data_IF_195549266539
#
_entry.id   IF_195549266539
#
_cell.length_a   1.000
_cell.length_b   1.000
_cell.length_c   1.000
_cell.angle_alpha   90.00
_cell.angle_beta   90.00
_cell.angle_gamma   90.00
#
_symmetry.space_group_name_H-M   'P 1'
#
loop_
_entity.id
_entity.type
_entity.pdbx_description
1 polymer ?
#
# COMPACT_ATOMS: atom_id res chain seq x y z
N UNK A 1 8.72 -6.64 25.95
CA UNK A 1 7.19 -6.64 24.92
C UNK A 1 7.40 -5.52 23.49
N UNK A 2 7.49 -6.15 22.58
CA UNK A 2 7.86 -5.51 21.65
C UNK A 2 6.20 -4.55 21.14
N UNK A 3 6.20 -3.37 21.24
CA UNK A 3 4.79 -2.87 21.23
C UNK A 3 4.38 -2.93 19.37
N UNK A 4 3.46 -3.93 18.84
CA UNK A 4 3.21 -4.04 17.90
C UNK A 4 2.74 -2.52 17.18
N UNK A 5 3.71 -1.89 16.30
CA UNK A 5 2.74 -0.73 15.76
C UNK A 5 1.98 -1.42 14.76
N UNK A 6 0.49 -1.29 15.81
CA UNK A 6 -0.86 -1.34 15.04
C UNK A 6 -0.97 -0.60 13.03
N UNK A 7 -0.46 0.73 13.30
CA UNK A 7 -0.86 1.21 11.94
C UNK A 7 0.33 0.41 11.24
N UNK A 8 1.69 0.25 11.13
CA UNK A 8 2.12 -0.63 10.45
C UNK A 8 1.67 -2.06 9.95
N UNK A 9 1.70 -2.51 10.93
CA UNK A 9 0.68 -4.01 10.97
C UNK A 9 -0.10 -4.00 9.35
N UNK A 10 -0.99 -3.03 9.81
CA UNK A 10 -2.66 -3.10 9.24
C UNK A 10 -2.00 -2.84 7.86
N UNK A 11 -0.83 -1.57 8.13
CA UNK A 11 -0.72 -0.96 6.18
C UNK A 11 -0.02 -2.53 5.39
N UNK A 12 0.66 -3.44 6.13
CA UNK A 12 1.28 -4.75 5.67
C UNK A 12 -0.08 -5.30 5.34
N UNK A 13 -0.96 -5.77 5.92
CA UNK A 13 -1.62 -6.57 5.88
C UNK A 13 -2.92 -5.98 4.46
N UNK A 14 -2.76 -4.71 3.92
CA UNK A 14 -3.23 -3.92 3.50
C UNK A 14 -3.03 -4.28 2.31
N UNK A 15 -1.56 -3.85 2.12
CA UNK A 15 -1.01 -4.08 1.11
C UNK A 15 -0.61 -5.83 0.49
N UNK A 16 -1.04 -6.45 1.58
CA UNK A 16 -0.83 -7.68 1.07
C UNK A 16 -2.35 -8.05 0.32
N UNK A 17 -3.40 -7.82 0.93
CA UNK A 17 -4.78 -8.12 0.33
C UNK A 17 -4.68 -7.43 -1.08
N UNK A 18 -4.19 -6.63 -1.24
CA UNK A 18 -3.88 -5.78 -2.45
C UNK A 18 -3.33 -6.35 -3.68
N UNK A 19 -1.85 -7.24 -3.19
CA UNK A 19 -1.00 -8.08 -4.16
C UNK A 19 -2.19 -9.19 -4.77
N UNK A 20 -2.27 -9.68 -2.99
CA UNK A 20 -3.56 -11.34 -3.28
C UNK A 20 -4.51 -10.37 -4.84
N UNK A 21 -4.95 -9.53 -4.77
CA UNK A 21 -6.03 -9.21 -5.28
C UNK A 21 -5.33 -9.09 -7.22
N UNK A 22 -4.44 -8.66 -7.13
CA UNK A 22 -3.56 -8.13 -8.15
C UNK A 22 -3.17 -9.64 -8.96
N UNK A 23 -2.92 -10.25 -8.23
CA UNK A 23 -2.01 -11.84 -8.75
C UNK A 23 -3.34 -12.56 -8.85
N UNK A 24 -4.62 -12.81 -8.35
CA UNK A 24 -6.34 -13.35 -8.54
C UNK A 24 -6.65 -12.84 -9.70
N UNK A 25 -6.85 -11.73 -9.96
CA UNK A 25 -7.38 -11.19 -11.10
C UNK A 25 -7.10 -10.73 -12.07
N UNK A 26 -5.38 -10.49 -12.03
CA UNK A 26 -4.73 -10.06 -13.07
C UNK A 26 -4.63 -8.64 -13.15
N UNK A 27 -5.33 -7.81 -12.50
CA UNK A 27 -5.40 -6.07 -12.55
C UNK A 27 -4.32 -5.31 -12.52
N UNK A 28 -4.38 -4.47 -13.74
CA UNK A 28 -3.63 -3.64 -13.91
C UNK A 28 -3.58 -2.90 -12.56
N UNK A 29 -2.16 -2.23 -12.15
CA UNK A 29 -2.18 -1.08 -11.47
C UNK A 29 -2.53 0.49 -12.17
N UNK A 30 -1.86 0.60 -12.85
CA UNK A 30 -2.35 1.65 -14.18
C UNK A 30 -3.53 1.92 -14.29
N UNK A 31 -4.32 2.78 -13.30
CA UNK A 31 -5.63 2.80 -13.42
C UNK A 31 -6.04 4.47 -13.39
N UNK A 32 -7.35 4.95 -13.71
CA UNK A 32 -7.43 5.95 -13.82
C UNK A 32 -7.87 6.32 -12.08
N UNK A 33 -8.62 5.42 -11.39
CA UNK A 33 -8.76 5.66 -10.03
C UNK A 33 -7.86 5.73 -9.18
N UNK A 34 -6.05 4.32 -9.19
CA UNK A 34 -5.36 4.57 -9.05
C UNK A 34 -4.41 5.96 -9.43
N UNK A 35 -4.18 6.37 -10.70
CA UNK A 35 -3.34 7.91 -10.71
C UNK A 35 -4.44 9.07 -9.98
N UNK A 36 -5.92 9.27 -9.95
CA UNK A 36 -6.24 10.59 -9.07
C UNK A 36 -5.93 10.17 -7.27
N UNK A 37 -5.94 8.88 -7.11
CA UNK A 37 -5.45 8.61 -5.57
C UNK A 37 -3.99 8.97 -5.27
N UNK A 38 -3.53 8.43 -5.88
CA UNK A 38 -1.57 9.20 -6.27
C UNK A 38 -1.47 10.33 -5.96
N UNK A 39 -2.42 11.42 -7.30
CA UNK A 39 -2.51 12.70 -7.16
C UNK A 39 -3.07 13.94 -6.02
N UNK A 40 -3.95 12.57 -5.24
CA UNK A 40 -4.43 13.09 -3.96
C UNK A 40 -3.56 12.85 -2.75
N UNK A 41 -2.79 11.99 -2.60
CA UNK A 41 -1.97 11.48 -1.92
C UNK A 41 -0.30 12.30 -2.06
N UNK A 42 -0.34 12.69 -3.17
CA UNK A 42 0.66 14.02 -3.53
C UNK A 42 0.27 15.59 -3.01
N UNK A 43 -0.72 16.18 -3.03
CA UNK A 43 -1.35 16.86 -2.51
C UNK A 43 -1.59 16.91 -1.46
N UNK A 44 -1.78 16.18 -0.50
CA UNK A 44 -1.54 16.13 1.37
C UNK A 44 -0.33 15.94 2.14
N UNK A 45 0.73 15.34 0.75
CA UNK A 45 2.14 15.19 1.48
C UNK A 45 3.08 16.34 1.36
N UNK A 46 4.03 15.80 2.58
CA UNK A 46 4.93 17.03 2.60
C UNK A 46 5.82 17.04 1.70
N UNK A 47 6.09 19.09 0.99
CA UNK A 47 7.03 18.77 -0.29
C UNK A 47 8.29 18.08 0.43
N UNK A 48 8.48 18.35 1.30
CA UNK A 48 10.45 17.70 1.33
C UNK A 48 10.58 16.49 0.60
N UNK A 49 11.93 16.45 -0.06
CA UNK A 49 13.12 15.74 -1.04
C UNK A 49 12.62 14.37 -0.55
N UNK A 50 12.62 14.09 0.57
CA UNK A 50 12.24 12.33 0.56
C UNK A 50 11.14 11.92 0.62
N UNK A 51 10.15 12.71 0.90
CA UNK A 51 9.05 12.31 0.65
C UNK A 51 8.19 12.62 -0.91
N UNK A 52 8.76 13.71 -1.52
CA UNK A 52 8.43 13.71 -3.16
C UNK A 52 9.41 12.38 -3.73
N UNK A 53 10.66 12.21 -3.43
CA UNK A 53 11.26 10.61 -3.99
C UNK A 53 10.12 9.24 -3.76
N UNK A 54 9.19 9.41 -2.92
CA UNK A 54 8.30 8.25 -2.97
C UNK A 54 6.87 8.17 -3.42
N UNK A 55 6.79 9.07 -4.15
CA UNK A 55 5.57 9.80 -4.80
C UNK A 55 6.40 9.46 -6.20
N UNK A 56 7.31 9.82 -6.45
CA UNK A 56 7.94 9.47 -7.75
C UNK A 56 8.45 8.25 -7.96
N UNK A 57 8.86 7.69 -7.03
CA UNK A 57 8.79 6.13 -6.70
C UNK A 57 7.55 5.45 -7.30
N UNK A 58 6.47 5.74 -6.43
CA UNK A 58 4.71 5.12 -6.32
C UNK A 58 4.29 5.52 -8.10
N UNK A 59 4.52 6.72 -8.77
CA UNK A 59 4.26 7.10 -10.23
C UNK A 59 4.95 6.14 -11.09
N UNK A 60 6.47 5.87 -10.84
CA UNK A 60 7.00 4.82 -11.84
C UNK A 60 6.51 3.25 -11.62
N UNK A 61 6.17 2.96 -10.62
CA UNK A 61 5.49 0.98 -10.19
C UNK A 61 3.88 1.43 -10.84
N UNK A 62 3.14 2.56 -10.75
CA UNK A 62 1.79 2.73 -11.32
C UNK A 62 2.11 2.80 -12.55
N UNK A 63 2.67 3.73 -13.18
CA UNK A 63 3.06 3.75 -14.81
C UNK A 63 3.70 2.87 -15.56
N UNK A 64 4.50 2.04 -14.90
CA UNK A 64 5.05 0.98 -15.61
C UNK A 64 4.43 -0.71 -15.51
N UNK A 65 3.14 -0.47 -14.31
CA UNK A 65 2.42 -1.37 -13.93
C UNK A 65 3.64 -2.57 -13.38
N UNK A 66 4.36 -2.21 -12.32
CA UNK A 66 5.76 -2.74 -11.93
C UNK A 66 5.44 -3.75 -10.42
N UNK A 67 4.46 -4.76 -10.46
CA UNK A 67 4.34 -5.50 -9.37
C UNK A 67 5.01 -6.19 -8.68
N UNK A 68 6.19 -6.06 -9.35
CA UNK A 68 7.86 -6.55 -8.60
C UNK A 68 8.30 -5.97 -7.76
N UNK A 69 8.43 -4.50 -7.95
CA UNK A 69 8.93 -3.50 -7.00
C UNK A 69 7.95 -3.05 -5.95
N UNK A 70 5.99 -3.51 -6.13
CA UNK A 70 5.30 -3.59 -5.12
C UNK A 70 5.51 -4.83 -4.27
N UNK A 71 5.81 -5.78 -4.63
CA UNK A 71 6.02 -6.67 -4.28
C UNK A 71 7.01 -6.85 -2.72
N UNK A 72 8.19 -5.79 -3.33
CA UNK A 72 9.21 -5.95 -3.00
C UNK A 72 8.74 -5.02 -1.10
N UNK A 73 8.34 -4.07 -1.98
CA UNK A 73 7.72 -2.82 -0.72
C UNK A 73 6.54 -3.86 0.35
N UNK A 74 5.95 -4.62 -0.23
CA UNK A 74 5.34 -5.17 1.19
C UNK A 74 6.19 -6.02 1.97
N UNK A 75 7.01 -6.23 1.06
CA UNK A 75 7.84 -7.57 1.80
C UNK A 75 8.66 -7.08 2.77
N UNK A 76 9.20 -6.22 2.47
CA UNK A 76 10.30 -5.22 3.41
C UNK A 76 9.56 -4.77 5.13
N UNK A 77 10.43 -5.13 5.80
CA UNK A 77 10.54 -4.25 7.00
C UNK A 77 11.38 -2.77 7.42
N UNK A 78 12.11 -2.70 6.23
CA UNK A 78 12.56 -1.30 6.61
C UNK A 78 12.00 -0.11 6.53
N UNK A 79 12.43 1.12 7.24
CA UNK A 79 11.87 2.24 7.14
C UNK A 79 11.02 2.80 6.24
N UNK A 80 11.77 2.64 5.00
CA UNK A 80 12.01 3.02 3.52
C UNK A 80 10.40 2.29 2.96
N UNK A 81 9.89 0.78 3.30
CA UNK A 81 9.36 0.21 2.98
C UNK A 81 7.93 0.63 3.34
N UNK A 82 8.10 0.58 5.22
CA UNK A 82 6.66 1.36 5.93
C UNK A 82 6.15 2.58 5.34
N UNK A 83 7.10 3.83 5.14
CA UNK A 83 6.58 4.89 4.75
C UNK A 83 6.14 4.92 3.19
N UNK A 84 6.46 4.15 2.05
CA UNK A 84 6.16 4.00 0.49
C UNK A 84 4.54 2.91 0.67
N UNK A 85 4.55 2.02 2.25
CA UNK A 85 3.38 1.75 2.20
C UNK A 85 2.37 2.48 2.68
N UNK A 86 2.11 3.49 3.43
CA UNK A 86 1.41 4.40 3.98
C UNK A 86 0.97 5.43 2.98
N UNK A 87 2.24 5.79 1.78
CA UNK A 87 1.54 6.26 0.93
C UNK A 87 1.45 5.60 -0.48
N UNK A 88 0.78 4.10 -0.27
CA UNK A 88 0.19 3.47 -1.45
C UNK A 88 -1.09 4.16 -1.88
N UNK A 89 -1.19 4.32 -3.45
CA UNK A 89 -2.08 4.91 -3.74
C UNK A 89 -2.82 3.61 -4.04
N UNK A 90 -2.79 2.32 -3.57
CA UNK A 90 -3.48 1.10 -4.74
C UNK A 90 -4.32 0.30 -3.57
N UNK A 91 -4.51 1.12 -2.13
CA UNK A 91 -5.67 0.65 -1.63
C UNK A 91 -6.90 1.11 -1.90
N UNK A 92 -7.01 2.06 -2.74
CA UNK A 92 -8.31 1.98 -4.06
C UNK A 92 -8.56 0.79 -4.61
N UNK A 93 -7.95 -0.05 -4.87
CA UNK A 93 -8.43 -1.56 -5.84
C UNK A 93 -8.70 -2.68 -4.65
N UNK A 94 -9.02 -2.23 -3.27
CA UNK A 94 -9.99 -3.13 -2.31
C UNK A 94 -11.06 -2.50 -2.53
N UNK A 95 -12.32 -3.12 -2.77
CA UNK A 95 -13.69 -2.61 -1.97
C UNK A 95 -13.78 -2.82 -0.73
N UNK A 96 -15.03 -2.28 -0.20
CA UNK A 96 -15.46 -1.86 1.37
C UNK A 96 -15.05 -3.24 2.11
N UNK A 97 -15.87 -4.85 1.74
CA UNK A 97 -16.00 -5.52 1.93
C UNK A 97 -14.22 -6.43 2.45
N UNK A 98 -13.69 -6.21 1.52
CA UNK A 98 -12.29 -6.56 1.21
C UNK A 98 -11.52 -5.90 2.53
N UNK A 99 -11.78 -4.57 2.66
CA UNK A 99 -11.07 -3.87 3.65
C UNK A 99 -11.47 -4.42 4.95
N UNK A 100 -12.50 -4.76 5.06
CA UNK A 100 -13.44 -4.93 5.88
C UNK A 100 -12.44 -6.66 6.91
N UNK A 101 -12.65 -7.20 5.48
CA UNK A 101 -11.86 -8.36 5.89
C UNK A 101 -10.26 -8.36 6.51
N UNK A 102 -9.49 -7.34 6.08
CA UNK A 102 -8.32 -7.54 6.09
C UNK A 102 -8.14 -6.50 8.23
N UNK A 103 -9.12 -5.69 8.51
CA UNK A 103 -9.25 -5.45 9.93
C UNK A 103 -9.55 -6.69 10.81
N UNK A 104 -10.72 -7.42 10.02
CA UNK A 104 -10.84 -8.64 10.94
C UNK A 104 -10.02 -9.44 11.15
N UNK A 105 -9.00 -9.69 9.83
CA UNK A 105 -7.68 -10.62 9.69
C UNK A 105 -6.80 -10.00 10.98
N UNK A 106 -6.18 -8.49 11.00
CA UNK A 106 -5.60 -7.78 12.24
C UNK A 106 -5.98 -8.27 13.56
N UNK A 107 -7.75 -8.24 13.84
CA UNK A 107 -8.23 -8.26 14.67
C UNK A 107 -7.61 -9.61 15.43
N UNK A 108 -7.88 -10.58 14.56
CA UNK A 108 -7.67 -12.26 15.50
C UNK A 108 -5.79 -12.43 15.24
N UNK A 109 -5.41 -11.57 14.56
CA UNK A 109 -3.75 -11.39 14.88
C UNK A 109 -3.65 -10.92 16.02
N UNK A 110 -4.07 -10.30 16.44
CA UNK A 110 -4.23 -9.53 18.45
C UNK A 110 -4.88 -10.55 19.77
N UNK A 111 -5.72 -11.84 18.67
CA UNK A 111 -6.21 -12.32 19.98
C UNK A 111 -4.98 -14.22 20.17
N UNK A 112 -4.59 -14.11 19.30
CA UNK A 112 -3.38 -15.13 19.25
C UNK A 112 -2.03 -14.37 20.03
#
# INVERSE_FOLDING_TARGET
MTVVNMKVTRQKLMQSAVLTKIDREHLSVDTDKVRRNLDTIRQHVSRGPLMTSYMDRWEQIVRDNDIKSFRNIVDSDDETAKEMRNLSPLSVLLDEDERLQVLDDLRDLLKR
#
